data_IF_571913062376
#
_entry.id   IF_571913062376
#
_cell.length_a   1.000
_cell.length_b   1.000
_cell.length_c   1.000
_cell.angle_alpha   90.00
_cell.angle_beta   90.00
_cell.angle_gamma   90.00
#
_symmetry.space_group_name_H-M   'P 1'
#
loop_
_entity.id
_entity.type
_entity.pdbx_description
1 polymer ?
#
# COMPACT_ATOMS: atom_id res chain seq x y z
N UNK A 1 19.54 1.65 7.46
CA UNK A 1 18.58 2.26 6.38
C UNK A 1 18.46 3.76 6.40
N UNK A 2 19.00 4.16 5.34
CA UNK A 2 18.86 5.79 5.10
C UNK A 2 17.65 6.71 5.70
N UNK A 3 16.36 6.03 5.05
CA UNK A 3 15.32 7.45 5.43
C UNK A 3 14.60 7.10 7.32
N UNK A 4 15.36 5.71 7.44
CA UNK A 4 14.68 5.41 9.19
C UNK A 4 13.84 4.74 9.29
N UNK A 5 12.99 4.45 8.47
CA UNK A 5 11.48 3.09 7.82
C UNK A 5 12.27 2.05 8.51
N UNK A 6 11.42 1.31 9.13
CA UNK A 6 11.50 0.16 8.97
C UNK A 6 10.50 -0.68 8.65
N UNK A 7 11.17 -2.34 8.07
CA UNK A 7 10.70 -3.32 7.52
C UNK A 7 9.59 -4.08 8.11
N UNK A 8 9.23 -3.89 8.86
CA UNK A 8 8.55 -4.61 10.01
C UNK A 8 6.90 -3.83 10.70
N UNK A 9 6.26 -3.68 10.06
CA UNK A 9 5.21 -2.16 9.97
C UNK A 9 4.22 -2.93 8.73
N UNK A 10 2.33 -2.39 8.68
CA UNK A 10 1.43 -2.27 8.34
C UNK A 10 2.11 -1.77 6.64
N UNK A 11 2.24 -2.76 5.62
CA UNK A 11 2.94 -2.36 4.34
C UNK A 11 2.37 -2.78 3.35
N UNK A 12 2.03 -1.81 2.08
CA UNK A 12 1.65 -2.58 0.94
C UNK A 12 2.48 -1.56 -0.40
N UNK A 13 3.04 -2.05 -1.47
CA UNK A 13 3.99 -2.36 -2.48
C UNK A 13 2.77 -2.30 -3.69
N UNK A 14 2.72 -0.98 -4.34
CA UNK A 14 1.79 -1.27 -5.70
C UNK A 14 2.53 -0.40 -6.72
N UNK A 15 2.75 -1.80 -7.79
CA UNK A 15 3.53 -2.05 -9.07
C UNK A 15 2.80 -1.28 -9.85
N UNK A 16 3.39 -0.46 -10.58
CA UNK A 16 2.58 0.36 -11.60
C UNK A 16 2.55 -0.34 -12.76
N UNK A 17 3.54 -1.19 -13.47
CA UNK A 17 3.22 -1.92 -14.79
C UNK A 17 4.71 -2.60 -14.72
N UNK A 18 5.20 -3.96 -15.76
CA UNK A 18 5.99 -5.12 -15.73
C UNK A 18 7.13 -4.87 -16.41
N UNK A 19 7.64 -3.25 -16.21
CA UNK A 19 9.43 -2.86 -16.99
C UNK A 19 10.14 -3.70 -15.51
N UNK A 20 11.85 -3.74 -15.75
CA UNK A 20 12.34 -4.38 -15.04
C UNK A 20 12.65 -3.59 -14.33
N UNK A 21 12.84 -2.22 -14.55
CA UNK A 21 13.01 -1.14 -13.90
C UNK A 21 12.32 -0.41 -12.60
N UNK A 22 11.17 -1.19 -12.75
CA UNK A 22 9.68 -0.74 -11.98
C UNK A 22 9.49 -2.19 -10.86
N UNK A 23 10.25 -3.11 -11.24
CA UNK A 23 9.87 -4.64 -10.44
C UNK A 23 11.12 -5.63 -9.83
N UNK A 24 12.13 -5.45 -11.04
CA UNK A 24 13.35 -6.18 -10.42
C UNK A 24 13.45 -6.07 -8.95
N UNK A 25 13.83 -5.26 -8.57
CA UNK A 25 13.94 -4.80 -6.89
C UNK A 25 12.55 -5.59 -6.00
N UNK A 26 11.58 -6.10 -6.29
CA UNK A 26 10.55 -7.01 -5.53
C UNK A 26 11.36 -8.27 -5.26
N UNK A 27 11.75 -8.87 -5.10
CA UNK A 27 12.86 -10.21 -4.85
C UNK A 27 13.57 -9.91 -3.73
N UNK A 28 14.69 -8.91 -3.97
CA UNK A 28 15.72 -8.59 -3.14
C UNK A 28 14.73 -7.90 -1.92
N UNK A 29 13.85 -7.00 -1.65
CA UNK A 29 13.06 -6.63 -0.96
C UNK A 29 12.15 -7.68 0.14
N UNK A 30 11.86 -8.51 -1.02
CA UNK A 30 11.22 -9.94 0.09
C UNK A 30 12.25 -10.60 0.91
N UNK A 31 13.05 -10.86 0.08
CA UNK A 31 14.24 -11.53 0.77
C UNK A 31 15.19 -10.95 2.09
N UNK A 32 15.30 -9.87 1.75
CA UNK A 32 15.56 -8.63 2.81
C UNK A 32 14.77 -8.26 4.11
N UNK A 33 13.15 -8.43 3.93
CA UNK A 33 12.11 -8.86 5.03
C UNK A 33 12.04 -10.06 5.50
N UNK A 34 12.23 -11.41 4.80
CA UNK A 34 12.66 -12.63 5.28
C UNK A 34 13.86 -12.54 6.51
N UNK A 35 15.29 -12.43 5.88
CA UNK A 35 16.12 -12.14 6.65
C UNK A 35 15.80 -11.38 8.05
N UNK A 36 15.42 -10.54 8.06
CA UNK A 36 15.08 -9.38 9.06
C UNK A 36 13.90 -10.35 10.05
N UNK A 37 13.25 -11.48 9.99
CA UNK A 37 12.65 -11.99 10.33
C UNK A 37 10.53 -11.28 10.49
N UNK A 38 10.75 -10.58 9.47
CA UNK A 38 9.09 -10.19 9.22
C UNK A 38 8.01 -11.38 9.58
N UNK A 39 7.46 -11.47 9.95
CA UNK A 39 5.68 -12.18 10.07
C UNK A 39 4.54 -11.13 9.75
N UNK A 40 4.42 -10.23 9.39
CA UNK A 40 3.75 -9.29 9.49
C UNK A 40 3.12 -9.60 7.81
N UNK A 41 2.17 -9.76 7.43
CA UNK A 41 1.41 -9.61 6.04
C UNK A 41 1.89 -8.70 5.13
N UNK A 42 2.45 -8.96 4.05
CA UNK A 42 2.60 -7.73 2.93
C UNK A 42 1.37 -8.13 1.89
N UNK A 43 0.80 -6.91 1.33
CA UNK A 43 -0.35 -7.21 0.43
C UNK A 43 0.33 -6.44 -0.88
N UNK A 44 0.80 -7.12 -2.12
CA UNK A 44 1.39 -7.03 -3.27
C UNK A 44 0.00 -6.52 -4.47
N UNK A 45 0.18 -5.22 -4.90
CA UNK A 45 -1.07 -5.15 -6.02
C UNK A 45 0.07 -4.67 -7.26
N UNK A 46 -0.50 -5.12 -8.33
CA UNK A 46 0.01 -4.84 -9.60
C UNK A 46 -0.91 -4.98 -10.79
N UNK A 47 0.38 -5.26 -12.11
CA UNK A 47 -1.15 -5.54 -13.50
C UNK A 47 -1.35 -7.23 -13.29
N UNK A 48 -1.71 -7.39 -14.20
CA UNK A 48 -2.31 -9.48 -14.00
C UNK A 48 -1.18 -10.08 -14.20
N UNK A 49 -0.10 -9.69 -14.40
CA UNK A 49 0.82 -10.84 -14.49
C UNK A 49 2.20 -10.38 -13.63
N UNK A 50 1.62 -9.91 -11.92
CA UNK A 50 2.14 -9.56 -11.11
C UNK A 50 2.69 -10.88 -10.23
N UNK A 51 1.30 -11.96 -10.60
CA UNK A 51 1.29 -13.45 -9.41
C UNK A 51 2.22 -14.34 -10.37
N UNK A 52 2.50 -14.63 -11.51
CA UNK A 52 3.01 -15.41 -12.11
C UNK A 52 4.87 -14.80 -12.05
N UNK A 53 4.79 -12.98 -12.10
CA UNK A 53 5.87 -12.93 -11.96
C UNK A 53 6.54 -13.30 -10.17
N UNK A 54 5.99 -13.49 -9.15
CA UNK A 54 6.52 -13.87 -7.61
C UNK A 54 6.13 -14.88 -7.43
N UNK A 55 5.35 -15.82 -8.66
CA UNK A 55 5.73 -17.38 -8.38
C UNK A 55 6.75 -18.07 -8.90
N UNK A 56 7.53 -17.23 -9.82
CA UNK A 56 8.46 -17.78 -10.70
C UNK A 56 9.64 -17.44 -10.10
N UNK A 57 9.71 -16.64 -9.46
CA UNK A 57 10.73 -16.24 -8.44
C UNK A 57 11.38 -17.18 -7.19
N UNK A 58 10.01 -17.74 -6.56
CA UNK A 58 9.54 -18.00 -5.44
C UNK A 58 9.74 -19.89 -5.85
N UNK A 59 9.67 -19.86 -6.90
CA UNK A 59 10.09 -21.66 -7.70
C UNK A 59 11.75 -21.93 -8.08
N UNK A 60 11.75 -20.71 -8.89
CA UNK A 60 13.21 -20.66 -9.19
C UNK A 60 14.64 -20.36 -8.35
N UNK A 61 14.27 -19.21 -7.41
CA UNK A 61 15.73 -19.10 -6.41
C UNK A 61 15.68 -19.28 -4.95
N UNK A 62 14.59 -20.59 -5.22
CA UNK A 62 14.26 -21.48 -3.85
C UNK A 62 14.05 -20.77 -2.15
N UNK A 63 13.35 -19.13 -2.03
CA UNK A 63 13.89 -18.99 -1.17
C UNK A 63 12.20 -18.59 0.16
N UNK A 64 12.07 -19.37 1.05
CA UNK A 64 11.22 -19.35 1.71
C UNK A 64 10.68 -17.79 2.58
N UNK A 65 9.43 -17.45 2.02
CA UNK A 65 8.74 -16.32 3.00
C UNK A 65 8.21 -16.96 4.12
N UNK A 66 8.87 -16.72 5.36
CA UNK A 66 7.70 -17.15 6.93
C UNK A 66 6.58 -15.97 7.14
N UNK A 67 6.50 -15.17 6.30
CA UNK A 67 5.23 -14.34 6.40
C UNK A 67 4.20 -14.13 4.93
N UNK A 68 3.20 -13.99 5.55
CA UNK A 68 1.97 -14.07 4.29
C UNK A 68 2.30 -12.91 3.20
N UNK A 69 2.58 -13.58 1.85
CA UNK A 69 2.63 -12.39 1.03
C UNK A 69 1.20 -12.19 0.06
N UNK A 70 0.01 -11.77 0.51
CA UNK A 70 -0.98 -11.56 -0.22
C UNK A 70 -1.02 -10.64 -2.01
N UNK A 71 -1.35 -11.09 -3.04
CA UNK A 71 -0.94 -10.68 -4.40
C UNK A 71 -2.30 -10.10 -4.49
N UNK A 72 -2.32 -8.88 -5.27
CA UNK A 72 -3.55 -8.08 -5.76
C UNK A 72 -3.67 -8.02 -7.26
N UNK A 73 -3.79 -9.07 -8.12
CA UNK A 73 -4.22 -8.37 -10.08
C UNK A 73 -5.37 -7.40 -9.87
N UNK A 74 -4.85 -6.21 -10.61
CA UNK A 74 -5.42 -5.25 -11.28
C UNK A 74 -5.99 -5.59 -12.78
N UNK A 75 -7.24 -5.81 -12.55
CA UNK A 75 -7.41 -5.72 -14.08
C UNK A 75 -8.22 -4.57 -14.47
N UNK A 76 -9.05 -3.94 -14.07
CA UNK A 76 -9.47 -2.28 -14.01
C UNK A 76 -9.18 -1.44 -12.68
N UNK A 77 -9.35 -0.12 -13.84
CA UNK A 77 -9.70 1.17 -12.74
C UNK A 77 -10.53 1.32 -11.88
N UNK A 78 -10.48 1.36 -10.35
CA UNK A 78 -11.15 1.77 -9.74
C UNK A 78 -10.56 1.56 -7.71
N UNK A 79 -10.78 1.66 -6.73
CA UNK A 79 -10.34 1.51 -5.22
C UNK A 79 -9.74 0.25 -5.38
N UNK A 80 -8.75 0.31 -4.71
CA UNK A 80 -8.03 -1.15 -4.27
C UNK A 80 -8.14 -1.69 -3.31
N UNK A 81 -7.81 -0.40 -2.09
CA UNK A 81 -7.60 -0.60 -0.39
C UNK A 81 -8.27 0.87 -0.46
N UNK A 82 -9.51 -0.03 0.98
CA UNK A 82 -10.01 1.29 1.23
C UNK A 82 -9.15 1.28 3.00
N UNK A 83 -8.80 1.89 3.47
CA UNK A 83 -8.08 2.34 4.82
C UNK A 83 -8.72 3.07 6.04
N UNK A 84 -9.14 3.01 7.38
CA UNK A 84 -9.46 3.95 8.09
C UNK A 84 -9.37 5.57 8.04
N UNK A 85 -8.10 5.58 6.96
CA UNK A 85 -7.85 7.68 7.17
C UNK A 85 -7.76 7.94 5.71
N UNK A 86 -7.46 6.76 4.81
CA UNK A 86 -7.31 6.72 3.05
C UNK A 86 -7.85 5.63 2.33
N UNK A 87 -7.84 5.88 1.03
CA UNK A 87 -8.35 4.83 0.26
C UNK A 87 -7.00 5.21 -1.07
N UNK A 88 -6.49 3.92 -1.62
CA UNK A 88 -5.93 3.85 -2.58
C UNK A 88 -6.67 3.66 -3.96
N UNK A 89 -6.88 4.30 -5.04
CA UNK A 89 -7.28 3.70 -6.50
C UNK A 89 -6.05 3.96 -6.82
N UNK A 90 -6.52 3.12 -8.47
CA UNK A 90 -5.89 2.99 -9.57
C UNK A 90 -6.91 3.21 -10.66
N UNK A 91 -6.02 4.25 -11.54
CA UNK A 91 -6.56 4.40 -13.21
C UNK A 91 -5.61 4.10 -13.94
N UNK A 92 -5.83 3.32 -14.84
CA UNK A 92 -5.14 2.48 -16.68
C UNK A 92 -4.78 4.18 -16.91
N UNK A 93 -2.94 3.60 -17.18
CA UNK A 93 -2.62 4.92 -17.32
C UNK A 93 -2.12 4.72 -19.24
N UNK A 94 -1.91 5.41 -19.93
CA UNK A 94 -1.44 5.50 -21.27
C UNK A 94 0.36 5.58 -21.19
N UNK A 95 -0.08 3.92 -21.84
CA UNK A 95 1.76 3.43 -21.61
C UNK A 95 2.11 1.59 -22.48
N UNK A 96 3.32 1.54 -22.72
CA UNK A 96 3.21 0.67 -24.17
C UNK A 96 2.34 -1.05 -23.37
N UNK A 97 2.76 -1.08 -22.10
CA UNK A 97 1.84 -2.35 -21.59
C UNK A 97 1.16 -2.12 -20.96
N UNK A 98 0.12 -2.74 -20.07
CA UNK A 98 -0.71 -3.03 -18.93
C UNK A 98 -0.03 -1.78 -17.79
N UNK A 99 -0.61 -1.00 -17.32
CA UNK A 99 -0.16 -0.38 -16.80
C UNK A 99 -1.21 1.16 -15.98
N UNK A 100 -0.88 1.11 -14.47
CA UNK A 100 -1.94 1.85 -13.98
C UNK A 100 -0.64 3.03 -12.97
N UNK A 101 -1.60 3.89 -13.15
CA UNK A 101 -1.43 5.19 -12.17
C UNK A 101 -2.00 4.96 -10.88
N UNK A 102 -1.66 5.43 -9.38
CA UNK A 102 -1.99 5.36 -8.55
C UNK A 102 -2.08 6.45 -7.44
N UNK A 103 -3.72 6.73 -7.07
CA UNK A 103 -4.09 7.91 -5.94
C UNK A 103 -4.30 7.58 -4.35
N UNK A 104 -3.10 8.06 -3.54
CA UNK A 104 -3.33 8.38 -2.50
C UNK A 104 -4.39 9.23 -2.07
N UNK A 105 -5.61 8.83 -1.23
CA UNK A 105 -7.04 9.86 -1.23
C UNK A 105 -6.96 9.88 -0.18
N UNK A 106 -6.75 10.97 0.92
CA UNK A 106 -6.98 10.77 2.27
C UNK A 106 -8.23 11.22 2.42
N UNK A 107 -9.06 10.46 3.31
CA UNK A 107 -10.29 10.64 3.46
C UNK A 107 -10.61 11.94 4.52
N UNK A 108 -11.63 12.92 4.60
CA UNK A 108 -12.51 13.85 5.13
C UNK A 108 -11.53 13.41 6.78
N UNK A 109 -10.93 14.41 7.18
CA UNK A 109 -10.54 14.84 8.70
C UNK A 109 -11.58 15.56 8.96
N UNK A 110 -12.24 15.04 10.38
CA UNK A 110 -12.75 16.19 10.88
C UNK A 110 -12.22 17.21 11.61
N UNK A 111 -13.30 18.56 10.97
CA UNK A 111 -12.74 19.63 10.76
C UNK A 111 -11.77 20.06 11.97
N UNK A 112 -11.37 21.41 11.81
CA UNK A 112 -10.94 22.15 13.20
C UNK A 112 -12.05 22.29 14.15
N UNK A 113 -11.95 22.14 15.61
CA UNK A 113 -13.35 22.27 16.23
C UNK A 113 -12.79 23.40 17.01
N UNK A 114 -14.01 24.47 16.79
CA UNK A 114 -13.78 26.49 17.52
C UNK A 114 -14.36 26.26 18.51
N UNK A 115 -13.80 26.40 19.62
CA UNK A 115 -13.69 26.80 21.12
C UNK A 115 -14.24 27.85 21.06
N UNK A 116 -14.11 29.24 20.60
CA UNK A 116 -14.80 30.19 20.49
C UNK A 116 -15.91 30.28 19.80
N UNK A 117 -16.68 29.50 18.93
CA UNK A 117 -17.81 29.49 18.35
C UNK A 117 -18.70 28.57 19.43
N UNK A 118 -18.51 27.36 20.00
CA UNK A 118 -19.42 26.73 21.05
C UNK A 118 -19.51 27.60 22.25
N UNK A 119 -18.30 28.13 22.79
CA UNK A 119 -18.61 29.26 23.52
C UNK A 119 -19.87 30.35 23.24
N UNK A 120 -19.77 30.52 22.45
CA UNK A 120 -20.28 31.77 21.74
C UNK A 120 -21.60 31.70 21.63
N UNK A 121 -21.97 30.20 21.27
CA UNK A 121 -23.33 29.38 21.25
C UNK A 121 -23.76 28.77 22.60
N UNK A 122 -23.12 28.91 23.59
CA UNK A 122 -23.61 28.82 25.33
C UNK A 122 -23.42 27.24 25.42
N UNK A 123 -22.41 26.46 24.30
CA UNK A 123 -22.24 25.27 24.65
C UNK A 123 -20.92 25.04 25.57
N UNK A 124 -21.67 24.14 26.87
CA UNK A 124 -20.30 24.22 27.95
C UNK A 124 -19.47 23.05 27.93
N UNK A 125 -18.21 23.41 28.29
CA UNK A 125 -17.02 22.74 28.20
C UNK A 125 -17.26 21.72 29.07
N UNK A 126 -16.40 20.42 28.14
CA UNK A 126 -16.61 19.30 28.61
C UNK A 126 -16.83 18.46 27.26
N UNK A 127 -16.89 16.80 27.64
CA UNK A 127 -17.34 15.84 26.98
C UNK A 127 -17.99 16.04 25.71
N UNK A 128 -18.76 17.25 25.57
CA UNK A 128 -19.67 17.54 24.59
C UNK A 128 -18.64 18.40 23.72
N UNK A 129 -17.60 18.86 23.80
CA UNK A 129 -17.04 19.52 22.73
C UNK A 129 -15.88 18.46 21.95
#
# INVERSE_FOLDING_TARGET
MKAKTGFNRKMKIFISHMHGDHLMGLPGILQTMSLLERERKLDVYGPPEIRSFVEAIRETVQFALPFPVEIHEIENSGVLCEEEEYIVEAMQSNHVVASFAFALVEKLRPGRFYPEKAKALGIPEGPLW
#
